data_IF_339389443729
#
_entry.id   IF_339389443729
#
_cell.length_a   1.000
_cell.length_b   1.000
_cell.length_c   1.000
_cell.angle_alpha   90.00
_cell.angle_beta   90.00
_cell.angle_gamma   90.00
#
_symmetry.space_group_name_H-M   'P 1'
#
loop_
_entity.id
_entity.type
_entity.pdbx_description
1 polymer ?
#
# COMPACT_ATOMS: atom_id res chain seq x y z
N UNK A 1 -20.20 -31.38 26.54
CA UNK A 1 -19.41 -31.62 25.97
C UNK A 1 -19.24 -30.55 25.39
N UNK A 2 -19.32 -29.28 25.29
CA UNK A 2 -18.89 -27.68 24.80
C UNK A 2 -17.34 -27.51 24.85
N UNK A 3 -16.86 -27.87 26.33
CA UNK A 3 -15.51 -27.01 26.96
C UNK A 3 -14.32 -28.03 25.98
N UNK A 4 -14.49 -28.97 26.32
CA UNK A 4 -13.23 -30.12 25.88
C UNK A 4 -12.71 -29.67 24.35
N UNK A 5 -13.95 -29.56 23.63
CA UNK A 5 -13.25 -29.57 22.47
C UNK A 5 -12.61 -27.64 21.88
N UNK A 6 -13.25 -26.69 22.52
CA UNK A 6 -12.97 -25.38 22.59
C UNK A 6 -11.17 -25.55 22.83
N UNK A 7 -10.92 -26.47 24.10
CA UNK A 7 -9.61 -26.20 24.96
C UNK A 7 -8.95 -26.88 23.90
N UNK A 8 -9.07 -28.21 22.96
CA UNK A 8 -8.40 -28.59 21.88
C UNK A 8 -8.11 -27.66 20.71
N UNK A 9 -8.75 -26.60 20.53
CA UNK A 9 -8.54 -25.88 19.40
C UNK A 9 -8.13 -24.66 19.60
N UNK A 10 -7.89 -24.11 20.78
CA UNK A 10 -7.11 -23.46 21.43
C UNK A 10 -5.60 -23.73 21.82
N UNK A 11 -5.53 -25.03 22.23
CA UNK A 11 -3.85 -25.30 22.05
C UNK A 11 -2.98 -26.26 20.75
N UNK A 12 -4.35 -25.97 20.13
CA UNK A 12 -3.88 -26.52 18.43
C UNK A 12 -3.52 -25.59 17.72
N UNK A 13 -4.22 -23.90 18.07
CA UNK A 13 -3.81 -22.69 17.48
C UNK A 13 -2.72 -22.05 18.38
N UNK A 14 -2.15 -22.64 19.59
CA UNK A 14 -1.18 -22.25 20.45
C UNK A 14 0.46 -23.17 19.60
N UNK A 15 -0.19 -24.00 19.23
CA UNK A 15 1.20 -25.60 18.65
C UNK A 15 1.39 -24.57 17.15
N UNK A 16 0.60 -24.57 16.55
CA UNK A 16 0.46 -23.67 14.98
C UNK A 16 1.42 -22.67 15.45
N UNK A 17 1.41 -21.74 15.87
CA UNK A 17 2.03 -20.44 16.32
C UNK A 17 3.74 -20.82 16.78
N UNK A 18 3.59 -21.53 17.55
CA UNK A 18 5.16 -21.82 17.98
C UNK A 18 5.74 -22.78 16.76
N UNK A 19 5.46 -23.39 15.38
CA UNK A 19 5.71 -23.66 14.49
C UNK A 19 6.37 -23.08 13.46
N UNK A 20 6.34 -21.79 13.44
CA UNK A 20 6.72 -20.38 12.79
C UNK A 20 7.85 -19.20 13.25
N UNK A 21 8.34 -19.92 14.04
CA UNK A 21 9.44 -19.30 14.66
C UNK A 21 10.62 -19.75 14.19
N UNK A 22 10.68 -18.68 12.40
CA UNK A 22 12.14 -18.88 11.88
C UNK A 22 13.69 -19.23 12.70
N UNK A 23 14.62 -20.14 12.90
CA UNK A 23 15.81 -19.80 13.38
C UNK A 23 16.33 -18.53 12.92
N UNK A 24 16.72 -17.73 14.22
CA UNK A 24 17.41 -16.27 14.09
C UNK A 24 18.61 -16.89 13.00
N UNK A 25 18.63 -16.37 11.66
CA UNK A 25 19.79 -16.52 10.79
C UNK A 25 20.62 -15.76 11.40
N UNK A 26 21.63 -16.16 11.58
CA UNK A 26 23.07 -15.34 11.81
C UNK A 26 22.93 -14.01 11.09
N UNK A 27 22.74 -12.97 11.77
CA UNK A 27 22.68 -11.45 11.40
C UNK A 27 23.91 -10.99 10.86
N UNK A 28 23.86 -11.17 9.72
CA UNK A 28 25.75 -11.14 9.14
C UNK A 28 25.11 -9.09 9.25
N UNK A 29 26.35 -8.46 9.89
CA UNK A 29 27.00 -7.27 10.29
C UNK A 29 25.74 -6.27 10.25
N UNK A 30 26.01 -5.89 11.50
CA UNK A 30 24.86 -4.62 11.65
C UNK A 30 24.72 -3.89 10.35
N UNK A 31 23.83 -3.59 9.65
CA UNK A 31 23.72 -2.51 8.66
C UNK A 31 23.52 -1.88 9.08
N UNK A 32 23.55 -0.58 9.59
CA UNK A 32 23.37 1.27 10.23
C UNK A 32 22.14 1.27 9.74
N UNK A 33 21.29 1.41 10.40
CA UNK A 33 19.81 1.67 10.15
C UNK A 33 20.04 2.69 9.29
N UNK A 34 18.78 3.18 8.25
CA UNK A 34 19.15 3.78 7.14
C UNK A 34 18.43 5.50 7.91
N UNK A 35 19.29 6.69 8.50
CA UNK A 35 18.55 7.98 9.18
C UNK A 35 17.74 8.49 9.06
N UNK A 36 17.75 8.59 7.02
CA UNK A 36 16.85 9.02 6.29
C UNK A 36 16.68 8.43 5.01
N UNK A 37 15.25 8.83 4.75
CA UNK A 37 15.10 7.74 3.48
C UNK A 37 14.10 8.85 2.29
N UNK A 38 14.84 9.49 1.31
CA UNK A 38 13.80 10.37 0.90
C UNK A 38 13.57 10.00 -0.45
N UNK A 39 12.23 9.88 -1.12
CA UNK A 39 12.18 9.22 -2.84
C UNK A 39 10.73 9.78 -3.16
N UNK A 40 10.31 10.10 -4.30
CA UNK A 40 8.70 10.17 -4.99
C UNK A 40 8.59 9.42 -5.44
N UNK A 41 7.12 9.10 -5.08
CA UNK A 41 6.30 8.35 -6.05
C UNK A 41 5.41 9.06 -6.86
N UNK A 42 4.89 8.57 -8.00
CA UNK A 42 3.92 9.47 -8.93
C UNK A 42 3.04 8.77 -9.35
N UNK A 43 1.81 9.08 -9.03
CA UNK A 43 0.86 8.90 -9.30
C UNK A 43 -0.43 9.52 -10.64
N UNK A 44 -0.21 8.59 -11.40
CA UNK A 44 -0.82 8.89 -12.82
C UNK A 44 -2.07 8.01 -13.12
N UNK A 45 -3.15 9.13 -12.52
CA UNK A 45 -4.05 8.38 -12.65
C UNK A 45 -4.88 8.18 -13.98
N UNK A 46 -6.00 7.22 -14.44
CA UNK A 46 -6.15 7.00 -15.49
C UNK A 46 -7.99 7.92 -15.37
N UNK A 47 -7.45 8.66 -16.72
CA UNK A 47 -8.85 9.52 -17.18
C UNK A 47 -9.19 9.34 -18.62
N UNK A 48 -9.51 8.35 -18.19
CA UNK A 48 -10.21 7.81 -20.14
C UNK A 48 -9.14 7.37 -20.93
N UNK A 49 -8.34 8.09 -21.30
CA UNK A 49 -7.16 8.30 -22.48
C UNK A 49 -5.87 7.65 -22.34
N UNK A 50 -5.89 8.10 -20.77
CA UNK A 50 -4.35 7.39 -21.12
C UNK A 50 -4.29 6.15 -20.63
N UNK A 51 -4.83 5.38 -20.57
CA UNK A 51 -4.71 3.69 -20.33
C UNK A 51 -3.59 3.39 -20.36
N UNK A 52 -2.33 3.55 -21.41
CA UNK A 52 -1.46 2.94 -21.42
C UNK A 52 0.38 3.59 -20.48
N UNK A 53 -0.17 4.60 -19.99
CA UNK A 53 0.62 5.10 -19.02
C UNK A 53 0.26 5.30 -17.53
N UNK A 54 -1.42 5.60 -17.01
CA UNK A 54 -1.68 4.95 -16.15
C UNK A 54 -1.25 4.28 -15.25
N UNK A 55 -1.09 4.73 -13.83
CA UNK A 55 -0.21 3.60 -12.43
C UNK A 55 -1.39 3.45 -11.55
N UNK A 56 -2.67 4.65 -11.85
CA UNK A 56 -3.67 3.92 -11.14
C UNK A 56 -5.26 4.66 -11.52
N UNK A 57 -6.58 4.04 -10.89
CA UNK A 57 -7.33 4.03 -11.68
C UNK A 57 -8.55 3.93 -10.13
N UNK A 58 -9.75 4.34 -10.81
CA UNK A 58 -10.94 4.22 -9.72
C UNK A 58 -11.71 2.75 -10.22
N UNK A 59 -11.50 2.26 -9.40
CA UNK A 59 -12.57 0.38 -9.58
C UNK A 59 -13.41 0.28 -8.90
N UNK A 60 -13.92 0.94 -8.20
CA UNK A 60 -14.96 0.97 -7.10
C UNK A 60 -15.62 2.60 -6.91
N UNK A 61 -16.20 2.73 -7.33
CA UNK A 61 -17.08 4.29 -6.79
C UNK A 61 -18.52 4.08 -7.08
N UNK A 62 -19.71 4.62 -6.74
CA UNK A 62 -21.13 5.33 -6.48
C UNK A 62 -21.78 4.93 -8.10
N UNK A 63 -22.70 4.83 -8.45
CA UNK A 63 -23.27 4.83 -9.63
C UNK A 63 -23.34 6.64 -10.23
N UNK A 64 -23.23 7.07 -9.46
CA UNK A 64 -23.43 8.72 -9.84
C UNK A 64 -21.98 9.36 -9.84
N UNK A 65 -20.72 8.53 -9.83
CA UNK A 65 -19.66 9.05 -9.67
C UNK A 65 -18.96 8.81 -11.31
N UNK A 66 -18.41 9.85 -10.92
CA UNK A 66 -17.11 10.02 -12.75
C UNK A 66 -15.97 9.02 -12.37
N UNK A 67 -15.47 7.85 -12.87
CA UNK A 67 -14.52 6.89 -12.70
C UNK A 67 -13.55 7.27 -13.19
N UNK A 68 -12.98 7.64 -13.79
CA UNK A 68 -11.86 8.31 -15.06
C UNK A 68 -11.31 9.66 -14.38
N UNK A 69 -11.82 10.39 -13.09
CA UNK A 69 -11.10 10.90 -12.81
C UNK A 69 -11.66 11.42 -11.38
N UNK A 70 -10.54 11.85 -10.70
CA UNK A 70 -10.91 12.30 -9.02
C UNK A 70 -10.83 13.93 -8.86
N UNK A 71 -11.02 14.57 -9.91
CA UNK A 71 -11.83 16.23 -10.29
C UNK A 71 -13.37 15.87 -10.08
N UNK A 72 -13.50 16.90 -8.66
CA UNK A 72 -14.82 17.26 -7.97
C UNK A 72 -14.94 16.81 -6.84
N UNK A 73 -15.87 17.58 -6.28
CA UNK A 73 -16.50 17.98 -4.90
C UNK A 73 -16.67 16.58 -4.23
N UNK A 74 -16.92 15.47 -4.80
CA UNK A 74 -17.29 14.38 -3.59
C UNK A 74 -17.02 13.14 -4.28
N UNK A 75 -15.58 12.73 -3.31
CA UNK A 75 -15.05 11.21 -3.57
C UNK A 75 -15.73 10.33 -2.62
N UNK A 76 -16.41 10.74 -1.63
CA UNK A 76 -17.08 9.24 -0.96
C UNK A 76 -17.48 8.05 -1.48
N UNK A 77 -16.95 7.13 -1.14
CA UNK A 77 -16.66 5.46 -1.44
C UNK A 77 -16.19 5.30 -2.97
N UNK A 78 -15.09 6.38 -3.85
CA UNK A 78 -14.20 6.00 -4.60
C UNK A 78 -13.26 5.12 -3.89
N UNK A 79 -12.87 3.76 -4.18
CA UNK A 79 -11.49 3.12 -4.14
C UNK A 79 -11.12 3.51 -5.43
N UNK A 80 -9.85 3.58 -4.98
CA UNK A 80 -8.44 3.60 -6.19
C UNK A 80 -7.53 2.63 -5.99
N UNK A 81 -6.65 1.98 -6.66
CA UNK A 81 -5.65 0.78 -7.08
C UNK A 81 -4.82 1.33 -7.85
N UNK A 82 -3.48 1.47 -6.86
CA UNK A 82 -2.71 2.08 -7.85
C UNK A 82 -1.34 1.14 -7.43
N UNK A 83 -0.11 1.18 -8.40
CA UNK A 83 0.71 0.71 -8.78
C UNK A 83 2.00 1.52 -8.90
N UNK A 84 2.29 2.98 -8.42
CA UNK A 84 2.96 3.72 -9.00
C UNK A 84 4.58 3.77 -8.57
N UNK A 85 5.66 4.47 -10.09
CA UNK A 85 6.94 4.06 -9.84
C UNK A 85 7.51 5.03 -8.20
N UNK A 86 8.36 4.51 -8.18
CA UNK A 86 9.18 5.29 -7.25
C UNK A 86 10.67 5.82 -7.89
N UNK A 87 10.81 7.11 -7.83
CA UNK A 87 12.19 7.52 -8.43
C UNK A 87 13.02 8.44 -7.22
N UNK A 88 14.18 8.28 -7.28
CA UNK A 88 15.09 8.84 -6.27
C UNK A 88 15.19 10.68 -6.58
N UNK A 89 14.45 11.46 -7.26
CA UNK A 89 14.52 12.51 -7.32
C UNK A 89 12.75 12.87 -8.09
N UNK A 90 12.38 14.17 -8.41
CA UNK A 90 10.88 13.95 -8.83
C UNK A 90 10.22 14.18 -9.92
N UNK A 91 11.66 13.56 -10.84
CA UNK A 91 11.56 13.65 -12.45
C UNK A 91 10.59 12.00 -12.63
N UNK A 92 9.57 11.55 -13.20
CA UNK A 92 8.52 10.59 -13.29
C UNK A 92 9.60 9.70 -14.45
N UNK A 93 10.32 10.23 -14.99
CA UNK A 93 11.32 9.71 -16.44
C UNK A 93 12.19 8.99 -15.52
N UNK A 94 12.56 9.13 -14.45
CA UNK A 94 13.78 9.05 -14.00
C UNK A 94 13.66 7.73 -13.68
N UNK A 95 14.93 6.50 -13.62
CA UNK A 95 15.20 5.27 -13.38
C UNK A 95 14.20 4.70 -11.65
N UNK A 96 12.62 4.28 -12.07
CA UNK A 96 12.55 3.43 -10.77
C UNK A 96 13.61 2.83 -10.00
N UNK A 97 13.57 3.24 -8.41
CA UNK A 97 14.22 2.32 -7.46
C UNK A 97 13.45 1.25 -6.54
N UNK A 98 11.71 1.11 -7.46
CA UNK A 98 10.76 0.11 -6.58
C UNK A 98 9.15 0.78 -7.22
N UNK A 99 8.34 0.40 -6.25
CA UNK A 99 6.88 0.46 -6.44
C UNK A 99 6.26 0.84 -5.60
N UNK A 100 5.28 1.94 -5.43
CA UNK A 100 4.00 1.91 -4.38
C UNK A 100 2.58 1.65 -4.97
N UNK A 101 2.70 0.27 -3.87
CA UNK A 101 1.81 -0.73 -4.78
C UNK A 101 0.64 -0.69 -3.43
N UNK A 102 -0.98 -0.45 -3.55
CA UNK A 102 -1.93 -0.61 -2.75
C UNK A 102 -3.57 0.39 -3.06
N UNK A 103 -3.99 0.40 -2.33
CA UNK A 103 -5.21 1.38 -2.25
C UNK A 103 -5.35 2.47 -1.62
N UNK A 104 -6.38 3.13 -1.99
CA UNK A 104 -6.74 4.31 -1.23
C UNK A 104 -8.54 4.29 -1.44
N UNK A 105 -9.40 4.58 -0.32
CA UNK A 105 -10.43 4.97 -0.40
C UNK A 105 -10.95 6.55 0.26
N UNK A 106 -12.00 6.88 -0.40
CA UNK A 106 -12.43 8.19 0.17
C UNK A 106 -13.71 8.02 1.46
N UNK A 107 -13.29 7.82 2.29
CA UNK A 107 -14.39 7.81 3.38
C UNK A 107 -15.43 8.22 4.33
N UNK A 108 -15.04 9.84 3.59
CA UNK A 108 -15.75 10.70 4.60
C UNK A 108 -16.93 12.05 3.05
N UNK A 109 -17.46 11.99 3.74
CA UNK A 109 -19.19 12.44 3.06
C UNK A 109 -18.83 14.16 2.98
N UNK A 110 -18.09 15.11 4.12
CA UNK A 110 -18.76 16.06 4.05
C UNK A 110 -16.95 16.47 3.85
N UNK A 111 -16.19 16.00 4.11
CA UNK A 111 -14.85 16.20 4.59
C UNK A 111 -13.71 15.57 3.39
N UNK A 112 -12.89 16.13 2.77
CA UNK A 112 -11.77 15.21 2.12
C UNK A 112 -11.17 14.62 2.88
N UNK A 113 -11.29 13.34 3.12
CA UNK A 113 -10.23 12.03 3.90
C UNK A 113 -9.94 10.83 2.87
N UNK A 114 -9.49 10.20 3.21
CA UNK A 114 -8.94 9.11 2.45
C UNK A 114 -8.22 8.20 3.53
N UNK A 115 -8.62 6.30 3.28
CA UNK A 115 -7.52 5.60 4.36
C UNK A 115 -6.94 5.00 3.47
N UNK A 116 -5.17 4.89 3.11
CA UNK A 116 -4.30 4.67 2.69
C UNK A 116 -3.79 3.40 3.28
N UNK A 117 -4.04 2.15 2.45
CA UNK A 117 -3.32 0.97 2.62
C UNK A 117 -2.31 0.45 1.90
N UNK A 118 -1.10 0.92 1.73
CA UNK A 118 -0.21 0.19 0.52
C UNK A 118 1.32 0.05 1.18
N UNK A 119 1.97 -0.44 0.02
CA UNK A 119 3.43 -0.82 0.15
C UNK A 119 4.37 -0.45 -0.66
N UNK A 120 5.38 0.46 -0.06
CA UNK A 120 6.42 0.80 -1.05
C UNK A 120 7.71 -0.73 -0.98
N UNK A 121 7.86 -0.94 -2.28
CA UNK A 121 8.77 -2.15 -2.54
C UNK A 121 9.61 -1.75 -3.60
N UNK A 122 10.98 -1.81 -2.59
CA UNK A 122 12.49 -1.24 -3.37
C UNK A 122 12.96 -2.74 -3.89
N UNK A 123 13.09 -2.12 -5.64
CA UNK A 123 14.24 -3.16 -5.99
C UNK A 123 15.43 -2.73 -6.61
N UNK A 124 16.43 -1.98 -6.11
CA UNK A 124 17.01 -1.45 -6.47
C UNK A 124 18.61 -2.16 -6.47
N UNK A 125 19.46 -1.60 -6.76
CA UNK A 125 20.74 -1.77 -6.29
C UNK A 125 21.57 -1.65 -5.02
N UNK A 126 20.95 -0.80 -4.76
CA UNK A 126 21.25 0.18 -3.24
C UNK A 126 20.14 0.14 -2.65
N UNK A 127 18.80 -0.27 -2.67
CA UNK A 127 17.49 -0.03 -1.65
C UNK A 127 16.70 -1.85 -2.24
N UNK A 128 16.59 -2.27 -1.15
CA UNK A 128 15.63 -3.86 -1.38
C UNK A 128 15.19 -3.47 0.00
N UNK A 129 13.78 -4.24 -0.45
CA UNK A 129 13.03 -4.44 0.69
C UNK A 129 11.68 -4.13 0.76
N UNK A 130 10.70 -4.01 1.62
CA UNK A 130 9.72 -3.09 1.82
C UNK A 130 9.31 -2.61 2.94
N UNK A 131 8.66 -1.66 2.76
CA UNK A 131 7.93 -1.19 3.83
C UNK A 131 6.12 -0.62 3.92
N UNK A 132 5.81 -1.15 4.90
CA UNK A 132 3.90 -1.24 4.65
C UNK A 132 3.59 -0.07 5.24
N UNK A 133 2.54 0.42 4.46
CA UNK A 133 1.84 1.48 5.68
C UNK A 133 0.54 1.50 5.65
N UNK A 134 -0.31 2.16 6.41
CA UNK A 134 -1.62 2.12 6.50
C UNK A 134 -1.70 3.76 6.90
N UNK A 135 -2.70 4.79 6.03
CA UNK A 135 -2.20 6.11 6.48
C UNK A 135 -3.91 6.72 6.41
N UNK A 136 -4.32 7.83 7.42
CA UNK A 136 -5.43 8.17 6.75
C UNK A 136 -5.10 9.40 6.78
N UNK A 137 -5.17 10.00 5.42
CA UNK A 137 -5.19 11.31 4.83
C UNK A 137 -6.61 12.33 5.56
N UNK A 138 -6.27 13.88 5.87
CA UNK A 138 -7.32 14.42 6.69
C UNK A 138 -6.93 16.09 5.81
N UNK A 139 -8.19 16.78 5.51
CA UNK A 139 -7.55 17.83 4.98
C UNK A 139 -9.03 18.48 5.10
#
# INVERSE_FOLDING_TARGET
MGTTKLISVLLLFLLISSLNATPAGKRNRAQRPCKRLVFYFHDIIYNGKNAKNATSAIVGAPAWANKTILAGQNHFCDLVVFDNPITIDSNLHSTPIGRAQGIYVYDAKQTYSALLGFSFVFNSTKHKGSINLLEQILH
#
